data_IF_706250879343
#
_entry.id   IF_706250879343
#
_cell.length_a   1.000
_cell.length_b   1.000
_cell.length_c   1.000
_cell.angle_alpha   90.00
_cell.angle_beta   90.00
_cell.angle_gamma   90.00
#
_symmetry.space_group_name_H-M   'P 1'
#
loop_
_entity.id
_entity.type
_entity.pdbx_description
1 polymer ?
#
# COMPACT_ATOMS: atom_id res chain seq x y z
N UNK A 1 15.38 -18.22 1.67
CA UNK A 1 14.62 -17.27 1.24
C UNK A 1 14.77 -16.44 -0.17
N UNK A 2 13.98 -15.69 -0.50
CA UNK A 2 14.03 -14.65 -1.77
C UNK A 2 15.32 -13.59 -1.32
N UNK A 3 16.04 -13.45 -2.34
CA UNK A 3 17.02 -12.59 -1.48
C UNK A 3 16.72 -10.85 -1.90
N UNK A 4 15.54 -10.89 -2.66
CA UNK A 4 15.57 -8.99 -2.89
C UNK A 4 14.06 -8.38 -2.58
N UNK A 5 13.27 -9.09 -2.22
CA UNK A 5 11.93 -8.73 -2.22
C UNK A 5 11.21 -9.54 -1.07
N UNK A 6 10.06 -8.86 -0.23
CA UNK A 6 9.44 -9.77 0.45
C UNK A 6 8.00 -8.97 0.34
N UNK A 7 6.73 -10.14 0.78
CA UNK A 7 5.89 -9.76 0.25
C UNK A 7 4.93 -9.57 1.59
N UNK A 8 4.20 -8.68 1.44
CA UNK A 8 3.08 -8.70 3.04
C UNK A 8 1.66 -8.74 2.09
N UNK A 9 0.43 -9.42 2.86
CA UNK A 9 -0.45 -9.33 2.57
C UNK A 9 -1.14 -8.44 3.42
N UNK A 10 -1.93 -7.09 3.19
CA UNK A 10 -2.53 -6.17 4.38
C UNK A 10 -3.96 -6.37 4.11
N UNK A 11 -4.81 -6.39 5.19
CA UNK A 11 -6.19 -5.77 5.17
C UNK A 11 -6.57 -5.11 5.58
N UNK A 12 -6.89 -3.73 5.31
CA UNK A 12 -7.88 -2.74 5.67
C UNK A 12 -9.20 -2.95 5.99
N UNK A 13 -9.88 -2.95 7.66
CA UNK A 13 -11.17 -3.17 7.59
C UNK A 13 -11.68 -1.59 7.02
N UNK A 14 -13.09 -1.44 7.58
CA UNK A 14 -13.74 -0.14 6.73
C UNK A 14 -13.17 0.94 7.54
N UNK A 15 -12.71 1.74 7.24
CA UNK A 15 -11.90 3.16 8.03
C UNK A 15 -10.58 3.02 8.24
N UNK A 16 -10.22 1.92 8.16
CA UNK A 16 -8.77 1.69 8.27
C UNK A 16 -8.20 2.15 7.57
N UNK A 17 -6.51 3.07 7.76
CA UNK A 17 -5.36 3.40 7.07
C UNK A 17 -4.36 2.15 7.40
N UNK A 18 -2.82 1.98 6.77
CA UNK A 18 -1.65 2.47 7.31
C UNK A 18 -1.61 3.87 7.70
N UNK A 19 -0.14 3.60 8.25
CA UNK A 19 0.46 5.03 9.13
C UNK A 19 0.45 6.21 7.83
N UNK A 20 0.13 7.59 8.19
CA UNK A 20 0.54 8.14 7.25
C UNK A 20 2.38 8.50 7.72
N UNK A 21 3.61 8.18 6.52
CA UNK A 21 4.76 8.12 6.60
C UNK A 21 5.58 8.11 5.35
N UNK A 22 6.53 7.88 5.65
CA UNK A 22 8.40 7.99 4.44
C UNK A 22 8.84 7.09 4.88
N UNK A 23 9.37 6.28 3.99
CA UNK A 23 10.44 5.37 4.06
C UNK A 23 11.43 5.49 2.79
N UNK A 24 13.25 5.47 2.78
CA UNK A 24 13.70 5.01 1.87
C UNK A 24 13.17 3.82 0.52
N UNK A 25 12.64 3.04 1.30
CA UNK A 25 12.22 1.99 0.20
C UNK A 25 10.73 2.19 -0.64
N UNK A 26 10.67 1.69 -1.99
CA UNK A 26 9.18 1.52 -2.40
C UNK A 26 8.30 0.60 -2.13
N UNK A 27 7.48 0.54 -2.46
CA UNK A 27 6.19 0.26 -2.59
C UNK A 27 5.48 -0.64 -3.80
N UNK A 28 5.28 -1.70 -4.21
CA UNK A 28 4.58 -2.31 -5.21
C UNK A 28 3.15 -3.59 -4.36
N UNK A 29 2.26 -2.31 -4.80
CA UNK A 29 1.40 -2.74 -4.42
C UNK A 29 -0.20 -3.44 -4.98
N UNK A 30 -0.34 -4.68 -4.94
CA UNK A 30 -1.56 -4.64 -6.06
C UNK A 30 -2.97 -4.87 -5.03
N UNK A 31 -4.11 -4.11 -5.50
CA UNK A 31 -5.41 -4.45 -4.87
C UNK A 31 -6.18 -5.47 -5.45
N UNK A 32 -6.48 -6.61 -4.13
CA UNK A 32 -6.85 -7.76 -4.53
C UNK A 32 -8.02 -8.00 -3.88
N UNK A 33 -8.84 -6.73 -3.78
CA UNK A 33 -10.13 -6.43 -2.94
C UNK A 33 -10.56 -5.58 -2.28
N UNK A 34 -11.32 -4.87 -2.87
CA UNK A 34 -12.62 -3.75 -2.29
C UNK A 34 -11.93 -2.34 -2.60
N UNK A 35 -12.13 -1.09 -1.98
CA UNK A 35 -11.42 -0.06 -3.03
C UNK A 35 -11.46 1.23 -1.88
N UNK A 36 -10.34 2.13 -1.91
CA UNK A 36 -10.22 2.82 -1.43
C UNK A 36 -9.15 4.25 -1.62
N UNK A 37 -8.41 4.84 -0.93
CA UNK A 37 -7.77 5.60 -1.44
C UNK A 37 -6.09 5.99 -1.06
N UNK A 38 -5.28 5.91 -2.19
CA UNK A 38 -3.85 5.96 -1.89
C UNK A 38 -3.56 7.94 -1.84
N UNK A 39 -3.05 8.16 -0.16
CA UNK A 39 -2.60 9.49 -0.15
C UNK A 39 -1.02 9.31 -0.96
N UNK A 40 -0.62 10.11 -1.76
CA UNK A 40 0.65 10.21 -2.20
C UNK A 40 1.22 11.55 -2.54
N UNK A 41 2.35 12.12 -2.17
CA UNK A 41 2.59 13.21 -2.62
C UNK A 41 1.31 14.41 -2.35
N UNK A 42 0.60 14.59 -1.00
CA UNK A 42 -0.29 15.11 -0.98
C UNK A 42 -1.40 15.67 -1.77
N UNK A 43 -1.38 14.63 -2.06
CA UNK A 43 -2.89 13.92 -3.72
C UNK A 43 -3.42 12.90 -3.05
N UNK A 44 -4.40 12.76 -3.47
CA UNK A 44 -5.80 11.47 -3.09
C UNK A 44 -5.51 10.86 -5.09
N UNK A 45 -5.88 9.32 -4.79
CA UNK A 45 -5.49 8.57 -5.63
C UNK A 45 -6.58 7.58 -5.44
N UNK A 46 -7.61 7.36 -6.09
CA UNK A 46 -8.58 6.10 -6.13
C UNK A 46 -7.63 5.30 -6.58
N UNK A 47 -8.01 4.03 -6.01
CA UNK A 47 -7.76 2.93 -5.76
C UNK A 47 -8.36 1.76 -5.59
N UNK A 48 -8.61 0.81 -6.38
CA UNK A 48 -9.64 -0.43 -6.31
C UNK A 48 -9.10 -1.91 -6.57
N UNK A 49 -9.60 -2.91 -6.35
CA UNK A 49 -9.65 -4.25 -7.33
C UNK A 49 -9.09 -4.33 -8.42
N UNK A 50 -7.55 -5.09 -8.72
CA UNK A 50 -7.40 -5.00 -10.34
C UNK A 50 -6.44 -3.66 -10.35
N UNK A 51 -5.75 -2.92 -9.48
CA UNK A 51 -4.83 -1.85 -9.60
C UNK A 51 -3.99 -1.89 -9.07
N UNK A 52 -3.21 -2.20 -9.82
CA UNK A 52 -1.29 -1.53 -9.24
C UNK A 52 -0.83 -0.46 -9.30
N UNK A 53 -0.72 -0.42 -7.86
CA UNK A 53 0.27 0.99 -7.61
C UNK A 53 1.97 1.09 -7.38
N UNK A 54 2.54 2.11 -8.18
CA UNK A 54 4.00 2.10 -7.61
C UNK A 54 4.19 3.35 -6.52
N UNK A 55 4.73 3.25 -5.58
CA UNK A 55 5.23 4.37 -4.50
C UNK A 55 6.55 4.37 -4.29
N UNK A 56 7.01 5.15 -5.12
CA UNK A 56 8.76 5.90 -4.85
C UNK A 56 9.04 5.94 -3.26
N UNK A 57 10.30 5.10 -3.30
CA UNK A 57 11.26 6.05 -1.89
C UNK A 57 10.78 7.33 -1.81
N UNK A 58 11.03 7.49 -0.75
CA UNK A 58 11.08 9.31 0.04
C UNK A 58 10.15 9.98 -0.06
N UNK A 59 8.49 9.81 -0.44
CA UNK A 59 7.98 10.14 -0.06
C UNK A 59 6.27 9.95 0.40
N UNK A 60 5.85 11.01 1.17
CA UNK A 60 5.17 10.60 1.90
C UNK A 60 3.40 9.83 1.44
N UNK A 61 3.12 8.83 1.82
CA UNK A 61 1.97 7.94 1.36
C UNK A 61 1.11 7.29 2.77
N UNK A 62 -0.07 7.18 2.27
CA UNK A 62 -0.57 6.45 3.24
C UNK A 62 -1.88 5.54 2.48
N UNK A 63 -2.20 3.97 3.07
CA UNK A 63 -3.97 3.45 2.21
C UNK A 63 -4.67 3.67 3.05
N UNK A 64 -5.75 4.13 2.53
CA UNK A 64 -6.75 3.73 3.18
C UNK A 64 -8.13 3.28 2.58
N UNK A 65 -8.68 2.51 3.30
CA UNK A 65 -10.29 2.17 2.86
C UNK A 65 -11.05 3.09 3.34
N UNK A 66 -11.99 3.64 2.02
CA UNK A 66 -12.82 4.54 2.59
C UNK A 66 -13.91 3.65 2.00
N UNK A 67 -14.47 2.56 1.74
CA UNK A 67 -15.43 1.64 1.67
C UNK A 67 -16.16 1.20 2.90
N UNK A 68 -16.89 0.15 2.56
CA UNK A 68 -17.85 -0.59 4.06
C UNK A 68 -17.59 -1.92 4.11
N UNK A 69 -16.38 -1.82 3.07
CA UNK A 69 -15.89 -3.57 2.81
C UNK A 69 -14.69 -3.65 3.31
N UNK A 70 -13.94 -4.66 3.21
CA UNK A 70 -12.32 -4.76 3.60
C UNK A 70 -11.64 -4.53 2.26
N UNK A 71 -10.71 -3.71 2.45
CA UNK A 71 -10.00 -3.54 1.21
C UNK A 71 -8.13 -4.22 1.42
N UNK A 72 -8.49 -5.15 0.66
CA UNK A 72 -7.34 -6.44 0.56
C UNK A 72 -6.00 -6.02 -0.47
N UNK A 73 -4.74 -5.82 0.19
CA UNK A 73 -3.58 -5.43 -0.92
C UNK A 73 -2.71 -6.79 -0.34
N UNK A 74 -2.06 -7.35 -1.70
CA UNK A 74 -0.91 -7.24 -1.73
C UNK A 74 0.45 -6.37 -2.37
N UNK A 75 1.24 -6.18 -1.29
CA UNK A 75 2.81 -5.51 -1.50
C UNK A 75 3.94 -6.28 -1.44
N UNK A 76 4.76 -5.66 -2.49
CA UNK A 76 6.19 -5.90 -2.65
C UNK A 76 7.45 -5.56 -1.93
N UNK A 77 7.79 -5.19 -0.72
CA UNK A 77 8.94 -4.30 -0.90
C UNK A 77 10.21 -4.95 -1.13
N UNK A 78 11.46 -3.78 -1.13
CA UNK A 78 12.67 -4.40 -0.92
C UNK A 78 12.68 -4.97 0.33
N UNK A 79 14.05 -6.02 0.73
CA UNK A 79 14.37 -6.99 2.11
C UNK A 79 14.73 -5.59 2.97
N UNK A 80 15.51 -4.74 2.55
CA UNK A 80 15.69 -4.21 3.44
C UNK A 80 14.75 -3.19 4.25
N UNK A 81 13.21 -3.70 3.60
CA UNK A 81 11.95 -3.06 4.84
C UNK A 81 12.26 -3.14 6.21
N UNK A 82 12.27 -4.66 6.12
CA UNK A 82 12.54 -5.95 7.21
C UNK A 82 13.74 -6.12 7.91
N UNK A 83 14.83 -5.38 7.68
CA UNK A 83 16.27 -5.23 8.00
C UNK A 83 16.34 -4.56 9.01
#
# INVERSE_FOLDING_TARGET
>A
GVPNYVMLYVQHAPGESSPFHTHPWEHQAFITDGSGVLLFGGKEYAIRQGDCVHVPGGVEHQFQNTGDVPMNRVTVNPISSVA
#
